data_IF_488695919603
#
_entry.id   IF_488695919603
#
_cell.length_a   1.000
_cell.length_b   1.000
_cell.length_c   1.000
_cell.angle_alpha   90.00
_cell.angle_beta   90.00
_cell.angle_gamma   90.00
#
_symmetry.space_group_name_H-M   'P 1'
#
loop_
_entity.id
_entity.type
_entity.pdbx_description
1 polymer ?
#
# COMPACT_ATOMS: atom_id res chain seq x y z
N UNK A 1 -37.07 -0.32 36.76
CA UNK A 1 -36.48 0.05 35.80
C UNK A 1 -35.41 -0.92 35.68
N UNK A 2 -35.18 -1.65 35.12
CA UNK A 2 -34.21 -2.79 34.40
C UNK A 2 -33.21 -2.38 33.79
N UNK A 3 -31.87 -2.09 34.14
CA UNK A 3 -30.97 -1.58 33.93
C UNK A 3 -29.89 -2.79 32.80
N UNK A 4 -29.91 -2.78 31.72
CA UNK A 4 -29.38 -3.57 30.85
C UNK A 4 -27.67 -3.10 30.32
N UNK A 5 -27.34 -3.02 31.57
CA UNK A 5 -25.78 -3.37 31.35
C UNK A 5 -24.66 -4.76 31.09
N UNK A 6 -25.70 -5.06 30.02
CA UNK A 6 -24.92 -5.92 28.88
C UNK A 6 -23.48 -5.44 28.94
N UNK A 7 -22.51 -5.99 29.27
CA UNK A 7 -21.24 -5.63 29.08
C UNK A 7 -21.12 -6.06 27.59
N UNK A 8 -20.90 -5.16 26.92
CA UNK A 8 -20.82 -6.14 25.22
C UNK A 8 -19.03 -5.91 24.96
N UNK A 9 -18.94 -7.34 24.98
CA UNK A 9 -17.15 -8.01 25.23
C UNK A 9 -16.59 -7.12 23.91
N UNK A 10 -16.32 -5.97 24.24
CA UNK A 10 -15.38 -5.10 22.74
C UNK A 10 -14.17 -6.34 22.42
N UNK A 11 -14.75 -6.90 21.07
CA UNK A 11 -13.63 -7.19 20.28
C UNK A 11 -12.80 -6.51 19.45
N UNK A 12 -12.02 -5.72 20.23
CA UNK A 12 -10.75 -5.33 19.55
C UNK A 12 -10.34 -6.38 18.86
N UNK A 13 -9.46 -5.89 17.62
CA UNK A 13 -8.53 -6.15 16.90
C UNK A 13 -7.43 -6.03 17.58
N UNK A 14 -6.35 -7.81 17.47
CA UNK A 14 -5.06 -7.72 18.32
C UNK A 14 -4.21 -7.08 17.23
N UNK A 15 -4.30 -6.76 15.79
CA UNK A 15 -3.37 -5.88 14.80
C UNK A 15 -3.96 -4.87 14.53
N UNK A 16 -3.54 -3.54 15.27
CA UNK A 16 -4.00 -2.32 15.38
C UNK A 16 -3.53 -1.35 13.53
N UNK A 17 -4.11 -0.78 13.09
CA UNK A 17 -3.72 -0.20 12.55
C UNK A 17 -2.14 0.86 12.83
N UNK A 18 -1.20 0.41 12.03
CA UNK A 18 -0.49 1.55 12.25
C UNK A 18 -0.60 3.05 12.20
N UNK A 19 -0.03 4.16 12.94
CA UNK A 19 0.06 5.66 12.79
C UNK A 19 1.50 4.96 11.62
N UNK A 20 0.97 6.13 10.30
CA UNK A 20 1.57 5.81 8.74
C UNK A 20 2.75 6.95 9.33
N UNK A 21 3.83 5.96 9.85
CA UNK A 21 5.15 6.43 9.36
C UNK A 21 5.72 5.59 8.09
N UNK A 22 5.00 5.76 6.83
CA UNK A 22 5.73 5.82 5.86
C UNK A 22 6.67 6.46 6.06
N UNK A 23 7.88 5.94 5.79
CA UNK A 23 9.36 5.94 4.88
C UNK A 23 9.11 6.12 3.78
N UNK A 24 8.76 7.40 3.59
CA UNK A 24 9.04 7.87 1.65
C UNK A 24 9.79 7.15 1.07
N UNK A 25 11.11 6.62 1.53
CA UNK A 25 11.81 5.67 0.83
C UNK A 25 11.34 4.65 0.72
N UNK A 26 10.78 3.75 1.54
CA UNK A 26 9.96 2.94 1.51
C UNK A 26 8.55 2.48 0.76
N UNK A 27 8.14 3.48 0.89
CA UNK A 27 7.10 3.59 -0.02
C UNK A 27 7.04 3.63 -1.37
N UNK A 28 8.14 4.27 -2.13
CA UNK A 28 9.08 4.57 -3.29
C UNK A 28 9.63 3.24 -3.49
N UNK A 29 9.99 2.44 -3.00
CA UNK A 29 10.59 0.93 -3.03
C UNK A 29 9.81 -0.11 -3.29
N UNK A 30 8.55 0.64 -2.80
CA UNK A 30 7.43 -0.81 -2.78
C UNK A 30 6.47 -0.27 -4.61
N UNK A 31 6.63 0.99 -4.53
CA UNK A 31 6.00 0.59 -5.93
C UNK A 31 7.32 1.05 -6.86
N UNK A 32 8.19 1.16 -7.08
CA UNK A 32 8.95 0.63 -8.13
C UNK A 32 8.89 -0.96 -8.02
N UNK A 33 8.90 -1.63 -7.42
CA UNK A 33 9.06 -3.03 -7.05
C UNK A 33 8.02 -3.48 -7.98
N UNK A 34 6.75 -2.74 -7.61
CA UNK A 34 5.42 -3.36 -8.17
C UNK A 34 5.39 -2.86 -9.41
N UNK A 35 5.86 -1.66 -9.96
CA UNK A 35 5.85 -1.89 -11.66
C UNK A 35 6.83 -3.01 -12.15
N UNK A 36 7.34 -3.70 -11.78
CA UNK A 36 8.07 -5.23 -12.35
C UNK A 36 7.18 -5.82 -12.31
N UNK A 37 6.35 -6.27 -12.43
CA UNK A 37 5.09 -6.97 -12.42
C UNK A 37 4.79 -7.04 -13.82
N UNK A 38 5.19 -7.87 -14.71
CA UNK A 38 4.93 -7.61 -16.01
C UNK A 38 3.67 -8.58 -16.60
N UNK A 39 3.19 -9.17 -15.47
CA UNK A 39 1.45 -10.31 -15.72
C UNK A 39 0.71 -9.62 -15.47
N UNK A 40 -0.22 -9.74 -16.21
CA UNK A 40 -2.15 -8.72 -16.05
C UNK A 40 -2.17 -10.01 -15.28
N UNK A 41 -3.78 -9.19 -14.20
CA UNK A 41 -4.37 -10.43 -13.44
C UNK A 41 -5.37 -10.71 -14.58
N UNK A 42 -6.17 -11.90 -14.72
CA UNK A 42 -6.79 -13.04 -15.95
C UNK A 42 -8.34 -11.76 -15.91
N UNK A 43 -8.40 -11.45 -17.28
CA UNK A 43 -9.66 -10.75 -17.39
C UNK A 43 -9.16 -9.07 -17.65
N UNK A 44 -7.67 -8.55 -17.37
CA UNK A 44 -7.09 -7.01 -16.98
C UNK A 44 -5.70 -7.48 -18.37
N UNK A 45 -6.12 -6.06 -19.51
CA UNK A 45 -4.83 -5.91 -20.08
C UNK A 45 -3.78 -4.89 -19.84
N UNK A 46 -3.38 -4.91 -18.56
CA UNK A 46 -2.06 -4.80 -17.92
C UNK A 46 -2.34 -5.26 -16.77
N UNK A 47 -0.65 -4.92 -15.93
CA UNK A 47 -0.22 -5.47 -14.38
C UNK A 47 -0.97 -4.70 -13.47
N UNK A 48 -1.52 -5.20 -12.59
CA UNK A 48 -1.82 -4.23 -11.73
C UNK A 48 -0.62 -3.31 -11.06
N UNK A 49 -1.27 -2.11 -10.62
CA UNK A 49 -0.57 -0.56 -10.73
C UNK A 49 0.03 -0.17 -11.88
N UNK A 50 -0.81 -0.54 -12.94
CA UNK A 50 -0.60 0.71 -13.76
C UNK A 50 -1.22 1.57 -13.62
N UNK A 51 -1.16 2.78 -13.95
CA UNK A 51 -1.65 4.30 -14.36
C UNK A 51 -2.35 4.91 -15.36
N UNK A 52 -3.57 4.49 -15.64
CA UNK A 52 -3.93 5.46 -16.78
C UNK A 52 -3.96 7.00 -16.84
N UNK A 53 -3.46 7.55 -17.65
CA UNK A 53 -3.11 8.87 -17.68
C UNK A 53 -4.69 9.40 -19.25
N UNK A 54 -5.18 10.54 -18.90
CA UNK A 54 -5.77 11.28 -20.09
C UNK A 54 -4.99 11.73 -20.94
N UNK A 55 -5.18 11.25 -22.45
CA UNK A 55 -4.49 11.69 -23.36
C UNK A 55 -4.12 13.34 -23.75
N UNK A 56 -4.61 14.22 -23.11
CA UNK A 56 -4.39 15.52 -23.46
C UNK A 56 -3.74 16.13 -22.30
N UNK A 57 -3.38 15.03 -21.45
CA UNK A 57 -2.32 15.88 -20.44
C UNK A 57 -0.79 16.44 -21.07
N UNK A 58 0.04 17.37 -20.73
CA UNK A 58 0.68 17.98 -21.04
C UNK A 58 2.21 17.22 -21.06
N UNK A 59 3.19 17.27 -21.79
CA UNK A 59 4.48 16.15 -21.63
C UNK A 59 4.98 16.61 -19.96
N UNK A 60 4.66 17.87 -19.49
CA UNK A 60 4.95 18.26 -17.97
C UNK A 60 4.52 17.54 -17.31
N UNK A 61 3.39 17.14 -16.82
CA UNK A 61 2.80 16.78 -16.20
C UNK A 61 3.72 15.14 -16.23
N UNK A 62 4.03 14.30 -17.05
CA UNK A 62 4.73 13.21 -17.40
C UNK A 62 6.17 13.18 -16.87
N UNK A 63 7.08 14.63 -16.87
CA UNK A 63 8.24 15.29 -16.78
C UNK A 63 8.36 15.61 -15.09
N UNK A 64 7.27 15.55 -14.50
CA UNK A 64 7.06 15.78 -13.13
C UNK A 64 7.11 14.39 -12.42
N UNK A 65 6.09 13.08 -13.03
CA UNK A 65 5.91 12.09 -12.38
C UNK A 65 7.43 11.28 -11.95
N UNK A 66 8.14 11.45 -13.15
CA UNK A 66 9.50 10.70 -13.07
C UNK A 66 10.58 11.74 -12.37
N UNK A 67 10.48 12.89 -12.25
CA UNK A 67 11.45 13.48 -11.37
C UNK A 67 12.49 12.88 -10.59
N UNK A 68 12.13 11.63 -9.86
CA UNK A 68 13.25 11.25 -9.33
C UNK A 68 14.02 10.13 -9.85
N UNK A 69 15.28 9.59 -9.22
CA UNK A 69 15.99 8.75 -9.60
C UNK A 69 16.44 7.91 -8.69
N UNK A 70 16.82 6.71 -9.07
CA UNK A 70 17.52 5.64 -7.98
C UNK A 70 19.22 6.51 -8.19
N UNK A 71 19.53 6.17 -7.21
CA UNK A 71 20.87 6.60 -6.46
C UNK A 71 21.94 6.25 -5.54
N UNK A 72 22.74 5.69 -5.74
CA UNK A 72 23.89 5.39 -4.60
C UNK A 72 24.42 5.99 -3.64
N UNK A 73 24.40 6.16 -2.47
CA UNK A 73 24.95 6.63 -1.39
C UNK A 73 26.42 5.83 -1.07
N UNK A 74 27.28 5.88 -0.80
CA UNK A 74 28.75 5.12 -0.56
C UNK A 74 29.00 5.98 0.67
N UNK A 75 28.56 5.07 1.75
CA UNK A 75 29.48 5.82 3.51
C UNK A 75 30.87 5.81 3.53
N UNK A 76 31.82 6.75 4.62
CA UNK A 76 32.51 6.90 4.32
C UNK A 76 33.32 5.17 4.76
N UNK A 77 32.84 4.29 5.37
CA UNK A 77 32.69 3.07 5.75
C UNK A 77 32.92 1.99 4.69
N UNK A 78 32.80 2.35 3.24
CA UNK A 78 32.38 1.80 1.93
C UNK A 78 30.88 1.14 1.71
N UNK A 79 30.15 1.26 2.95
CA UNK A 79 28.74 0.98 2.67
C UNK A 79 28.11 1.54 1.67
N UNK A 80 27.79 1.13 0.46
CA UNK A 80 26.27 1.26 -0.32
C UNK A 80 25.10 1.39 0.14
N UNK A 81 24.27 2.62 0.03
CA UNK A 81 22.97 2.48 0.02
C UNK A 81 22.33 3.27 -0.86
N UNK A 82 20.97 2.33 -1.26
CA UNK A 82 20.47 2.44 -2.59
C UNK A 82 19.33 3.85 -1.83
N UNK A 83 18.98 4.78 -2.44
CA UNK A 83 18.02 5.44 -2.46
C UNK A 83 17.31 6.08 -3.77
N UNK A 84 16.18 6.58 -3.56
CA UNK A 84 15.53 7.31 -4.85
C UNK A 84 15.46 8.78 -4.44
N UNK A 85 15.71 9.60 -5.51
CA UNK A 85 15.90 11.20 -4.97
C UNK A 85 15.92 12.12 -5.86
N UNK A 86 15.52 13.09 -6.03
CA UNK A 86 15.54 14.19 -6.78
C UNK A 86 16.67 14.93 -6.90
N UNK A 87 17.68 14.20 -7.34
CA UNK A 87 18.82 15.27 -7.45
C UNK A 87 18.98 16.34 -7.95
N UNK A 88 18.08 16.51 -9.31
CA UNK A 88 18.14 17.74 -10.39
C UNK A 88 17.47 18.65 -10.14
N UNK A 89 17.14 18.51 -8.65
CA UNK A 89 15.75 19.57 -8.34
C UNK A 89 14.38 20.10 -9.22
N UNK A 90 13.72 19.11 -10.09
CA UNK A 90 13.03 19.27 -11.18
C UNK A 90 11.63 19.51 -10.44
N UNK A 91 11.07 19.95 -10.92
CA UNK A 91 9.27 19.95 -10.37
C UNK A 91 8.70 18.69 -10.13
N UNK A 92 8.13 18.06 -9.46
CA UNK A 92 7.62 17.01 -8.91
C UNK A 92 6.28 16.91 -8.29
N UNK A 93 5.49 17.96 -8.31
CA UNK A 93 4.62 17.69 -7.33
C UNK A 93 3.66 16.91 -7.17
N UNK A 94 2.95 16.85 -8.87
CA UNK A 94 2.58 16.00 -9.29
C UNK A 94 2.32 14.03 -8.73
N UNK A 95 4.06 14.38 -9.05
CA UNK A 95 4.63 12.93 -8.00
C UNK A 95 3.87 12.55 -6.69
N UNK A 96 4.38 13.71 -5.78
CA UNK A 96 4.15 13.72 -4.54
C UNK A 96 2.65 13.77 -3.79
N UNK A 97 1.71 14.67 -5.04
CA UNK A 97 0.36 14.58 -4.59
C UNK A 97 0.06 12.11 -5.24
N UNK A 98 0.78 11.83 -6.05
CA UNK A 98 0.67 10.69 -5.82
C UNK A 98 0.83 9.76 -4.72
N UNK A 99 2.32 10.13 -4.58
CA UNK A 99 2.33 9.24 -3.32
C UNK A 99 1.74 9.90 -2.25
N UNK A 100 1.21 10.88 -2.19
CA UNK A 100 0.63 10.95 -0.50
C UNK A 100 -0.95 10.22 -1.13
N UNK A 101 -1.39 10.31 -2.18
CA UNK A 101 -2.79 9.87 -2.29
C UNK A 101 -2.71 8.55 -2.33
N UNK A 102 -1.64 7.29 -2.49
CA UNK A 102 -1.37 6.31 -2.68
C UNK A 102 -1.26 5.88 -0.58
N UNK A 103 -0.38 6.57 -0.51
CA UNK A 103 -0.16 6.75 1.11
C UNK A 103 -1.65 6.74 2.06
N UNK A 104 -2.58 7.28 1.30
CA UNK A 104 -3.52 7.65 2.15
C UNK A 104 -4.73 6.36 1.90
N UNK A 105 -4.44 5.84 0.58
CA UNK A 105 -5.49 4.79 0.32
C UNK A 105 -4.72 3.44 1.03
N UNK A 106 -3.37 3.53 1.35
CA UNK A 106 -2.70 1.80 2.29
C UNK A 106 -3.17 2.23 3.29
N UNK A 107 -3.42 3.42 4.15
CA UNK A 107 -3.94 3.75 5.43
C UNK A 107 -5.03 3.72 5.25
N UNK A 108 -5.99 3.74 4.47
CA UNK A 108 -7.55 2.93 4.13
C UNK A 108 -7.62 1.46 4.73
N UNK A 109 -7.20 0.63 3.39
CA UNK A 109 -7.04 -0.84 3.34
C UNK A 109 -6.60 -0.92 5.02
N UNK A 110 -4.94 -0.80 5.60
CA UNK A 110 -4.95 -1.03 6.61
C UNK A 110 -6.32 -1.28 7.65
N UNK A 111 -7.08 0.30 8.17
CA UNK A 111 -8.48 0.50 8.30
C UNK A 111 -9.12 -0.33 8.32
N UNK A 112 -9.06 -0.95 7.06
CA UNK A 112 -10.56 -1.89 6.66
C UNK A 112 -9.98 -3.23 6.84
N UNK A 113 -9.14 -3.63 7.05
CA UNK A 113 -8.43 -5.04 7.61
C UNK A 113 -8.67 -4.99 9.50
N UNK A 114 -8.42 -3.68 10.14
CA UNK A 114 -8.59 -3.39 11.60
C UNK A 114 -10.26 -4.28 11.47
N UNK A 115 -11.10 -3.35 11.43
CA UNK A 115 -12.37 -2.91 11.30
C UNK A 115 -13.06 -5.21 10.76
N UNK A 116 -12.28 -5.41 9.97
CA UNK A 116 -12.91 -6.76 9.32
C UNK A 116 -12.39 -7.60 10.82
N UNK A 117 -10.64 -7.75 11.00
CA UNK A 117 -10.34 -8.51 11.98
C UNK A 117 -11.35 -8.07 13.51
N UNK A 118 -11.81 -7.12 14.19
CA UNK A 118 -12.74 -7.33 14.80
C UNK A 118 -14.13 -8.36 14.54
N UNK A 119 -14.78 -8.40 13.65
CA UNK A 119 -15.51 -9.43 13.12
C UNK A 119 -15.23 -10.19 13.28
N UNK A 120 -14.29 -10.71 12.77
CA UNK A 120 -13.25 -12.39 12.55
C UNK A 120 -13.33 -12.64 13.92
N UNK A 121 -12.88 -11.77 14.86
CA UNK A 121 -12.20 -12.17 16.31
C UNK A 121 -13.15 -12.45 16.89
N UNK A 122 -14.57 -11.50 16.71
CA UNK A 122 -15.81 -11.79 17.70
C UNK A 122 -16.45 -13.38 16.77
N UNK A 123 -16.21 -13.67 15.76
CA UNK A 123 -16.61 -14.85 14.94
C UNK A 123 -15.76 -16.41 15.25
N UNK A 124 -14.59 -15.87 16.29
CA UNK A 124 -13.81 -16.97 16.18
C UNK A 124 -12.81 -17.46 15.50
N UNK A 125 -12.66 -16.82 13.87
CA UNK A 125 -11.89 -16.73 12.85
C UNK A 125 -10.51 -16.31 13.47
N UNK A 126 -9.69 -16.71 12.54
CA UNK A 126 -8.07 -16.64 12.57
C UNK A 126 -8.01 -14.72 11.87
N UNK A 127 -7.05 -13.75 12.69
CA UNK A 127 -6.99 -12.32 12.11
C UNK A 127 -6.38 -12.96 11.03
N UNK A 128 -6.59 -11.63 9.71
CA UNK A 128 -5.80 -11.61 8.50
C UNK A 128 -4.42 -9.96 8.68
N UNK A 129 -3.07 -10.34 8.94
CA UNK A 129 -2.49 -9.64 8.92
C UNK A 129 -2.24 -8.85 7.30
N UNK A 130 -2.58 -7.45 7.02
CA UNK A 130 -2.50 -7.14 5.64
C UNK A 130 -0.93 -6.88 5.61
N UNK A 131 -0.35 -6.91 4.64
CA UNK A 131 1.27 -6.45 4.11
C UNK A 131 0.77 -6.22 3.15
N UNK A 132 2.12 -5.66 1.88
CA UNK A 132 2.01 -4.67 0.98
C UNK A 132 1.13 -5.65 -0.25
N UNK A 133 2.00 -7.17 -0.21
CA UNK A 133 1.17 -7.70 -1.33
C UNK A 133 -0.34 -7.93 -1.62
N UNK A 134 -0.71 -8.62 0.02
CA UNK A 134 -2.54 -8.35 0.03
C UNK A 134 -2.84 -7.08 -0.55
N UNK A 135 -2.09 -5.94 0.14
CA UNK A 135 -2.56 -4.39 -0.81
C UNK A 135 -2.80 -4.67 -2.05
N UNK A 136 -2.19 -4.67 -3.14
CA UNK A 136 -2.02 -4.81 -4.33
C UNK A 136 -2.42 -5.49 -5.05
N UNK A 137 -2.61 -7.18 -4.37
CA UNK A 137 -3.88 -7.88 -4.88
C UNK A 137 -4.94 -7.53 -4.49
N UNK A 138 -5.74 -7.13 -3.57
CA UNK A 138 -6.85 -6.05 -3.59
C UNK A 138 -7.33 -5.21 -4.46
N UNK A 139 -5.98 -4.14 -4.47
CA UNK A 139 -6.23 -3.32 -5.75
C UNK A 139 -6.13 -3.31 -7.15
N UNK A 140 -5.77 -4.99 -7.41
CA UNK A 140 -5.52 -5.34 -8.66
C UNK A 140 -7.35 -6.43 -9.09
N UNK A 141 -8.06 -6.27 -8.03
CA UNK A 141 -9.49 -6.30 -7.98
C UNK A 141 -9.55 -8.12 -7.41
N UNK A 142 -8.33 -8.28 -6.91
CA UNK A 142 -8.21 -9.98 -6.39
C UNK A 142 -9.21 -9.66 -5.06
N UNK A 143 -10.42 -10.80 -5.13
CA UNK A 143 -10.92 -10.88 -3.98
C UNK A 143 -9.80 -11.82 -2.86
N UNK A 144 -10.42 -11.08 -1.44
CA UNK A 144 -9.69 -11.83 -0.44
C UNK A 144 -10.85 -13.03 -0.19
N UNK A 145 -9.83 -14.53 -1.09
CA UNK A 145 -10.62 -15.70 -0.79
C UNK A 145 -10.70 -16.05 0.82
N UNK A 146 -11.98 -16.10 1.45
CA UNK A 146 -11.98 -16.52 2.54
C UNK A 146 -10.72 -18.00 3.44
N UNK A 147 -10.57 -18.65 2.08
CA UNK A 147 -9.64 -20.31 1.99
C UNK A 147 -8.99 -20.48 1.99
N UNK A 148 -7.56 -19.61 2.83
CA UNK A 148 -6.76 -20.40 3.05
C UNK A 148 -6.92 -20.91 4.69
N UNK A 149 -7.72 -22.06 4.62
CA UNK A 149 -8.03 -23.09 5.26
C UNK A 149 -6.93 -24.35 4.60
N UNK A 150 -5.82 -24.07 4.12
CA UNK A 150 -4.82 -25.11 4.00
C UNK A 150 -4.07 -25.66 5.56
N UNK A 151 -4.55 -26.85 5.79
CA UNK A 151 -4.00 -27.91 6.79
C UNK A 151 -2.57 -27.55 6.39
N UNK A 152 -1.69 -27.11 8.16
CA UNK A 152 -0.61 -27.82 8.25
C UNK A 152 -0.64 -28.05 10.13
#
# INVERSE_FOLDING_TARGET
KQTLSQVVKEHASTIPTPEILVSDQQLKFEIYTNLKRKTPATGHNYPPGFMHFPSDYSEEYYKQLVAEEVTKITSSKGVETVFISNTKQRRNEVLDTTKLALAGLYRMYLKYFEVLNVNRKARKRKEIRPNWQTFWDLFGGEEITEDEEKKD
#
